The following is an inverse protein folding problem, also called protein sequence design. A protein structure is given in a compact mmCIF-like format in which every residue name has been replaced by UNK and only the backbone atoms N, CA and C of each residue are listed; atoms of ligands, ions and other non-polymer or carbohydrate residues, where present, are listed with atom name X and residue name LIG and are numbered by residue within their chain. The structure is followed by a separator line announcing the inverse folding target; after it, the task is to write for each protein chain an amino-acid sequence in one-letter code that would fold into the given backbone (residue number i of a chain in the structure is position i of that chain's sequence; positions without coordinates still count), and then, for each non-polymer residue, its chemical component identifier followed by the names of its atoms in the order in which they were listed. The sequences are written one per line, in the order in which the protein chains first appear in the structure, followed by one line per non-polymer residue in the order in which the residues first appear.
data_IF_777890210748
#
_entry.id   IF_777890210748
#
_cell.length_a   1.000
_cell.length_b   1.000
_cell.length_c   1.000
_cell.angle_alpha   90.00
_cell.angle_beta   90.00
_cell.angle_gamma   90.00
#
_symmetry.space_group_name_H-M   'P 1'
#
loop_
_entity.id
_entity.type
_entity.pdbx_description
1 polymer ?
#
# COMPACT_ATOMS: atom_id res chain seq x y z
N UNK A 1 -17.92 -10.67 -3.10
CA UNK A 1 -16.83 -9.56 -2.49
C UNK A 1 -15.49 -10.92 -2.57
N UNK A 2 -15.08 -10.36 -3.31
CA UNK A 2 -13.71 -11.38 -3.31
C UNK A 2 -12.87 -10.81 -1.97
N UNK A 3 -11.82 -11.54 -1.27
CA UNK A 3 -10.77 -11.71 -0.48
C UNK A 3 -9.85 -10.22 -1.14
N UNK A 4 -9.50 -9.32 -0.77
CA UNK A 4 -8.22 -8.23 -1.12
C UNK A 4 -6.87 -9.02 -1.15
N UNK A 5 -6.82 -9.81 -0.93
CA UNK A 5 -5.70 -11.02 -1.40
C UNK A 5 -5.55 -11.73 -2.18
N UNK A 6 -7.01 -11.67 -3.00
CA UNK A 6 -6.72 -12.68 -4.41
C UNK A 6 -6.82 -11.47 -5.82
N UNK A 7 -6.71 -10.20 -4.95
CA UNK A 7 -6.95 -9.17 -6.43
C UNK A 7 -6.08 -9.55 -7.42
N UNK A 8 -5.65 -9.48 -8.77
CA UNK A 8 -4.45 -9.55 -9.77
C UNK A 8 -4.69 -8.22 -10.04
N UNK A 9 -3.47 -7.57 -10.53
CA UNK A 9 -3.30 -6.71 -11.86
C UNK A 9 -3.87 -7.47 -13.07
N UNK A 10 -4.46 -6.08 -13.50
CA UNK A 10 -5.82 -6.12 -14.42
C UNK A 10 -7.22 -6.36 -13.57
N UNK A 11 -7.21 -6.50 -12.66
CA UNK A 11 -8.92 -6.94 -12.29
C UNK A 11 -9.59 -6.01 -11.86
N UNK A 12 -10.82 -5.63 -12.60
CA UNK A 12 -11.54 -4.66 -11.93
C UNK A 12 -12.20 -4.63 -10.99
N UNK A 13 -12.19 -3.39 -10.17
CA UNK A 13 -12.72 -3.57 -8.74
C UNK A 13 -13.50 -2.83 -9.05
N UNK A 14 -14.99 -2.96 -8.17
CA UNK A 14 -15.49 -2.00 -7.53
C UNK A 14 -15.38 -1.20 -6.01
N UNK A 15 -15.35 0.18 -5.83
CA UNK A 15 -14.89 0.24 -4.50
C UNK A 15 -16.36 1.37 -4.23
N UNK A 16 -16.87 0.83 -2.87
CA UNK A 16 -18.36 1.68 -2.31
C UNK A 16 -17.89 3.02 -1.91
N UNK A 17 -18.62 3.75 -1.53
CA UNK A 17 -18.62 5.18 -0.38
C UNK A 17 -18.32 4.48 1.14
N UNK A 18 -16.97 5.04 1.62
CA UNK A 18 -16.31 5.35 2.83
C UNK A 18 -15.62 4.00 3.04
N UNK A 19 -15.30 3.10 1.75
CA UNK A 19 -14.41 2.00 1.65
C UNK A 19 -12.84 2.31 1.51
N UNK A 20 -11.63 1.54 2.04
CA UNK A 20 -10.94 1.78 1.84
C UNK A 20 -10.33 0.90 0.14
N UNK A 21 -9.28 1.66 -0.59
CA UNK A 21 -8.69 0.97 -1.77
C UNK A 21 -7.75 -0.18 -1.41
N UNK A 22 -8.40 -1.10 -1.76
CA UNK A 22 -7.01 -2.87 -1.73
C UNK A 22 -5.78 -2.74 -2.49
N UNK A 23 -5.65 -1.98 -3.36
CA UNK A 23 -4.52 -1.95 -3.99
C UNK A 23 -4.37 -1.04 -5.05
N UNK A 24 -3.43 -0.44 -5.52
CA UNK A 24 -3.01 0.57 -6.00
C UNK A 24 -4.48 0.66 -8.06
N UNK A 25 -5.29 1.54 -8.11
CA UNK A 25 -6.60 1.21 -8.94
C UNK A 25 -6.00 2.85 -9.58
N UNK A 26 -6.42 2.24 -11.25
CA UNK A 26 -6.61 3.86 -12.10
C UNK A 26 -7.90 3.40 -12.13
N UNK A 27 -8.48 5.01 -11.85
CA UNK A 27 -9.65 4.87 -12.36
C UNK A 27 -10.46 5.11 -13.66
N UNK A 28 -11.40 3.98 -13.79
CA UNK A 28 -12.16 4.03 -15.09
C UNK A 28 -13.61 5.02 -15.13
N UNK A 29 -14.65 4.82 -13.83
CA UNK A 29 -15.58 5.41 -13.76
C UNK A 29 -16.11 5.57 -12.62
N UNK A 30 -16.55 6.75 -12.41
CA UNK A 30 -17.11 7.36 -11.44
C UNK A 30 -18.40 7.14 -11.30
N UNK A 31 -19.51 6.82 -10.11
CA UNK A 31 -21.26 6.97 -10.19
C UNK A 31 -21.41 8.77 -10.49
N UNK A 32 -20.37 9.28 -10.23
CA UNK A 32 -20.86 10.89 -10.93
C UNK A 32 -20.82 11.72 -12.29
N UNK A 33 -21.97 12.24 -12.78
CA UNK A 33 -21.52 11.96 -14.55
C UNK A 33 -20.29 12.94 -14.71
N UNK A 34 -19.38 13.82 -14.17
CA UNK A 34 -18.43 14.11 -14.76
C UNK A 34 -17.48 13.48 -14.92
N UNK A 35 -17.65 11.97 -14.31
CA UNK A 35 -15.70 10.91 -13.57
C UNK A 35 -15.51 11.52 -12.55
N UNK A 36 -15.91 12.06 -11.86
CA UNK A 36 -14.84 12.75 -10.35
C UNK A 36 -14.86 11.73 -9.43
N UNK A 37 -13.73 11.46 -8.33
CA UNK A 37 -14.16 11.05 -7.24
C UNK A 37 -13.39 11.53 -6.40
N UNK A 38 -13.60 11.46 -4.76
CA UNK A 38 -12.52 12.57 -3.60
C UNK A 38 -12.01 11.22 -2.85
N UNK A 39 -10.86 11.22 -3.13
CA UNK A 39 -10.48 10.70 -1.36
C UNK A 39 -9.64 11.31 -0.58
N UNK A 40 -9.89 10.29 0.43
CA UNK A 40 -8.72 10.99 1.47
C UNK A 40 -7.59 10.15 1.58
N UNK A 41 -6.28 10.89 1.84
CA UNK A 41 -5.25 10.11 2.38
C UNK A 41 -4.72 9.83 3.65
N UNK A 42 -5.65 10.21 4.43
CA UNK A 42 -5.42 10.73 5.94
C UNK A 42 -4.38 9.34 6.70
N UNK A 43 -4.87 8.07 6.00
CA UNK A 43 -4.08 6.61 6.57
C UNK A 43 -2.75 6.85 5.84
N UNK A 44 -2.40 7.23 5.04
CA UNK A 44 -1.08 7.36 4.23
C UNK A 44 0.11 8.43 4.67
N UNK A 45 -0.43 9.89 4.44
CA UNK A 45 0.14 11.13 4.75
C UNK A 45 0.00 12.05 5.84
N UNK A 46 -1.66 10.93 6.23
CA UNK A 46 -2.25 12.52 7.44
C UNK A 46 -3.21 13.35 7.13
N UNK A 47 -3.39 13.43 5.43
CA UNK A 47 -3.73 14.51 5.33
C UNK A 47 -5.34 14.48 5.18
N UNK A 48 -5.99 15.04 6.22
CA UNK A 48 -7.36 15.02 6.17
C UNK A 48 -8.61 15.98 4.87
N UNK A 49 -7.59 16.72 4.17
CA UNK A 49 -8.32 17.00 2.98
C UNK A 49 -8.62 15.74 2.06
N UNK A 50 -10.13 15.87 1.31
CA UNK A 50 -10.31 15.44 -0.20
C UNK A 50 -9.60 15.74 -1.50
N UNK A 51 -8.81 15.11 -1.56
CA UNK A 51 -8.15 15.50 -3.13
C UNK A 51 -9.10 14.89 -4.15
N UNK A 52 -9.17 15.36 -5.12
CA UNK A 52 -10.22 15.28 -6.48
C UNK A 52 -9.35 14.52 -7.39
N UNK A 53 -9.92 13.17 -7.62
CA UNK A 53 -9.10 11.93 -9.08
C UNK A 53 -10.19 12.13 -10.02
N UNK A 54 -9.56 11.90 -11.25
CA UNK A 54 -10.37 12.06 -12.07
C UNK A 54 -10.30 10.13 -12.80
N UNK A 55 -11.74 10.36 -13.62
CA UNK A 55 -11.19 9.07 -14.14
C UNK A 55 -11.06 9.42 -15.84
N UNK A 56 -11.23 8.44 -16.55
CA UNK A 56 -10.40 8.19 -18.48
C UNK A 56 -11.52 8.98 -18.93
N UNK A 57 -11.52 9.72 -19.50
CA UNK A 57 -12.84 10.44 -20.67
C UNK A 57 -13.56 9.71 -21.05
N UNK A 58 -12.74 8.65 -21.76
CA UNK A 58 -12.96 8.08 -22.81
C UNK A 58 -14.17 6.82 -22.01
N UNK A 59 -14.03 6.31 -20.47
CA UNK A 59 -14.22 5.22 -19.94
C UNK A 59 -15.92 5.86 -18.81
N UNK A 60 -15.74 6.93 -18.92
CA UNK A 60 -16.69 8.14 -17.94
C UNK A 60 -17.95 7.15 -18.27
N UNK A 61 -18.23 6.85 -19.38
CA UNK A 61 -19.58 6.44 -19.50
C UNK A 61 -19.55 4.97 -19.35
N UNK A 62 -18.94 4.19 -18.52
CA UNK A 62 -19.11 3.25 -18.44
C UNK A 62 -19.05 2.79 -16.65
N UNK A 63 -20.74 2.99 -16.62
CA UNK A 63 -20.77 3.23 -14.85
C UNK A 63 -21.54 1.90 -14.39
N UNK A 64 -21.67 0.71 -15.43
CA UNK A 64 -22.22 -0.54 -14.57
C UNK A 64 -21.41 -1.17 -15.02
N UNK A 65 -21.54 -2.12 -14.25
CA UNK A 65 -20.65 -3.66 -14.20
C UNK A 65 -20.39 -4.46 -16.10
N UNK A 66 -22.21 -4.17 -16.25
CA UNK A 66 -21.96 -4.92 -17.45
C UNK A 66 -21.08 -3.79 -18.85
N UNK A 67 -21.44 -2.25 -18.63
CA UNK A 67 -20.83 -1.90 -19.52
C UNK A 67 -18.89 -2.14 -19.37
N UNK A 68 -18.51 -1.67 -17.85
CA UNK A 68 -16.90 -2.15 -18.11
C UNK A 68 -16.89 -3.47 -18.38
N UNK A 69 -17.31 -4.06 -18.88
CA UNK A 69 -16.79 -6.17 -19.26
C UNK A 69 -16.57 -5.92 -20.58
N UNK A 70 -17.67 -5.23 -21.03
CA UNK A 70 -17.20 -4.74 -22.76
C UNK A 70 -15.75 -3.78 -23.25
N UNK A 71 -15.40 -3.44 -22.14
CA UNK A 71 -14.02 -2.23 -21.98
C UNK A 71 -12.63 -3.23 -22.52
N UNK A 72 -12.40 -3.03 -23.91
CA UNK A 72 -10.89 -3.62 -23.98
C UNK A 72 -10.05 -2.35 -23.97
N UNK A 73 -9.20 -2.20 -22.87
CA UNK A 73 -7.47 -1.49 -23.13
C UNK A 73 -6.77 -2.34 -22.39
N UNK A 74 -5.56 -1.61 -22.60
CA UNK A 74 -4.28 -1.97 -22.41
C UNK A 74 -3.45 -0.59 -21.85
N UNK A 75 -3.21 -0.90 -20.27
CA UNK A 75 -2.45 0.41 -20.07
C UNK A 75 -0.95 -0.26 -19.44
N UNK A 76 -0.13 0.74 -20.31
CA UNK A 76 1.26 0.68 -19.52
C UNK A 76 1.32 1.93 -18.44
N UNK A 77 2.48 1.40 -17.41
CA UNK A 77 2.72 2.45 -16.56
C UNK A 77 4.51 2.28 -16.22
N UNK A 78 4.79 3.45 -15.71
CA UNK A 78 6.43 2.99 -15.09
C UNK A 78 6.56 1.97 -14.27
N UNK A 79 7.78 1.21 -13.83
CA UNK A 79 8.02 0.37 -12.64
C UNK A 79 7.87 1.15 -11.58
N UNK A 80 7.39 0.12 -10.43
CA UNK A 80 6.66 0.84 -9.26
C UNK A 80 7.88 1.49 -8.47
N UNK A 81 7.23 2.65 -7.75
CA UNK A 81 8.19 3.66 -7.09
C UNK A 81 7.59 3.71 -5.97
N UNK A 82 8.37 4.30 -4.73
CA UNK A 82 8.08 4.83 -3.73
C UNK A 82 7.47 6.16 -3.48
N UNK A 83 7.28 6.78 -4.62
CA UNK A 83 7.06 8.35 -4.50
C UNK A 83 5.34 8.60 -4.92
N UNK A 84 4.97 8.65 -3.81
CA UNK A 84 3.24 9.07 -3.34
C UNK A 84 2.77 9.82 -4.96
N UNK A 85 3.14 10.67 -4.95
CA UNK A 85 2.65 11.62 -5.81
C UNK A 85 2.84 11.81 -7.60
N UNK A 86 4.12 10.65 -7.20
CA UNK A 86 4.13 10.28 -9.22
C UNK A 86 3.88 9.45 -9.85
N UNK A 87 3.48 9.76 -10.76
CA UNK A 87 2.47 8.15 -11.37
C UNK A 87 2.65 8.99 -12.65
N UNK A 88 3.55 7.83 -14.58
CA UNK A 88 3.38 8.13 -15.48
C UNK A 88 2.75 6.47 -16.34
N UNK A 89 2.01 6.85 -16.51
CA UNK A 89 1.14 5.63 -17.33
C UNK A 89 0.40 6.05 -18.84
N UNK A 90 -0.28 5.45 -19.38
CA UNK A 90 -0.97 5.28 -20.53
C UNK A 90 -1.95 4.67 -20.94
N UNK A 91 -3.51 4.25 -21.28
CA UNK A 91 -4.26 3.40 -21.54
C UNK A 91 -4.16 3.81 -23.24
N UNK A 92 -4.60 2.78 -23.41
CA UNK A 92 -4.86 2.31 -25.04
C UNK A 92 -5.86 1.63 -25.11
N UNK A 93 -7.33 2.05 -25.68
CA UNK A 93 -8.62 2.14 -25.66
C UNK A 93 -9.03 1.64 -26.94
N UNK A 94 -9.04 0.04 -26.87
CA UNK A 94 -9.62 -0.73 -27.51
C UNK A 94 -10.94 -0.54 -28.20
N UNK A 95 -12.01 0.18 -28.89
CA UNK A 95 -13.13 0.44 -29.67
C UNK A 95 -12.92 0.14 -30.67
N UNK A 96 -14.75 -0.37 -31.07
CA UNK A 96 -14.91 -1.11 -32.40
C UNK A 96 -14.25 -0.03 -33.50
N UNK A 97 -13.44 0.83 -33.58
CA UNK A 97 -13.06 1.60 -34.62
C UNK A 97 -11.94 0.99 -34.32
N UNK A 98 -11.06 0.88 -36.19
CA UNK A 98 -9.65 0.80 -36.41
C UNK A 98 -8.90 0.91 -35.34
N UNK A 99 -8.61 2.48 -34.87
CA UNK A 99 -7.47 2.70 -34.42
C UNK A 99 -7.90 3.01 -32.90
N UNK A 100 -6.84 2.49 -31.98
CA UNK A 100 -6.86 2.56 -30.20
C UNK A 100 -6.55 3.95 -29.98
N UNK A 101 -7.54 4.48 -28.84
CA UNK A 101 -7.75 5.95 -28.34
C UNK A 101 -6.57 5.92 -27.22
N UNK A 102 -5.33 6.39 -27.52
CA UNK A 102 -4.15 7.12 -26.34
C UNK A 102 -4.26 7.73 -25.28
N UNK A 103 -4.65 7.74 -24.36
CA UNK A 103 -4.78 9.11 -23.03
C UNK A 103 -3.67 8.76 -22.01
N UNK A 104 -2.96 9.63 -21.61
CA UNK A 104 -1.74 9.58 -20.82
C UNK A 104 -2.75 9.84 -19.39
N UNK A 105 -1.90 9.09 -18.54
CA UNK A 105 -2.44 8.76 -16.78
C UNK A 105 -1.28 9.27 -16.30
N UNK A 106 -1.86 10.04 -15.14
CA UNK A 106 -0.77 11.11 -14.14
C UNK A 106 -1.12 10.73 -13.03
N UNK A 107 -0.98 11.30 -11.75
CA UNK A 107 -1.55 11.26 -10.82
C UNK A 107 -2.77 11.18 -9.47
N UNK A 108 -2.98 12.05 -10.98
CA UNK A 108 -4.37 12.60 -10.50
C UNK A 108 -5.81 11.57 -11.25
N UNK A 109 -5.42 10.35 -11.90
CA UNK A 109 -6.44 9.03 -12.36
C UNK A 109 -5.59 7.45 -10.98
N UNK A 110 -4.67 8.14 -10.39
CA UNK A 110 -4.30 6.88 -9.64
C UNK A 110 -4.92 6.88 -7.83
N UNK A 111 -5.74 5.84 -7.77
CA UNK A 111 -5.95 5.38 -6.42
C UNK A 111 -5.40 4.84 -5.51
N UNK A 112 -4.60 5.41 -4.12
CA UNK A 112 -3.16 4.52 -3.47
C UNK A 112 -4.14 3.67 -2.58
N UNK A 113 -3.61 1.98 -2.47
CA UNK A 113 -4.05 1.29 -1.23
C UNK A 113 -3.95 2.35 -0.14
N UNK A 114 -5.20 2.01 0.24
CA UNK A 114 -5.13 2.47 1.97
C UNK A 114 -5.52 3.69 2.21
N UNK A 115 -5.81 4.03 0.89
CA UNK A 115 -6.63 5.80 1.11
C UNK A 115 -8.30 5.44 0.97
N UNK A 116 -9.27 6.35 1.21
CA UNK A 116 -11.04 5.88 1.50
C UNK A 116 -11.40 6.67 0.76
N UNK A 117 -12.24 5.86 -0.32
CA UNK A 117 -13.30 6.93 -1.23
C UNK A 117 -14.29 7.81 0.08
N UNK A 118 -14.37 9.14 -0.76
CA UNK A 118 -14.94 10.13 0.46
C UNK A 118 -16.11 10.40 -1.01
N UNK A 119 -17.30 11.15 -0.37
CA UNK A 119 -18.23 11.87 -1.04
C UNK A 119 -18.57 11.83 -2.72
N UNK A 120 -18.31 9.93 -2.73
CA UNK A 120 -18.90 9.15 -4.16
C UNK A 120 -19.66 7.93 -3.91
N UNK A 121 -20.74 7.83 -4.23
CA UNK A 121 -21.39 6.47 -4.12
C UNK A 121 -20.56 4.98 -4.70
N UNK A 122 -20.30 5.29 -5.71
CA UNK A 122 -19.20 3.84 -5.99
C UNK A 122 -18.15 4.09 -7.04
N UNK A 123 -17.37 3.75 -7.51
CA UNK A 123 -16.27 3.92 -8.62
C UNK A 123 -15.69 2.14 -8.96
N UNK A 124 -15.27 2.46 -10.53
CA UNK A 124 -14.79 0.97 -10.85
C UNK A 124 -13.34 1.79 -11.10
N UNK A 125 -12.57 1.03 -10.79
CA UNK A 125 -11.23 0.86 -11.28
C UNK A 125 -10.30 -0.42 -11.13
N UNK A 126 -9.08 -0.24 -12.08
CA UNK A 126 -8.15 -1.24 -12.56
C UNK A 126 -7.22 -1.45 -11.62
N UNK A 127 -6.88 -2.39 -10.85
CA UNK A 127 -5.83 -3.19 -10.28
C UNK A 127 -4.62 -3.20 -11.24
N UNK A 128 -3.42 -1.80 -11.00
CA UNK A 128 -2.20 -1.81 -11.84
C UNK A 128 -0.92 -2.07 -10.67
N UNK A 129 -1.32 -1.66 -9.32
CA UNK A 129 -0.07 -2.56 -8.77
C UNK A 129 -1.03 -3.25 -7.45
N UNK A 130 -0.35 -4.19 -7.28
CA UNK A 130 -0.62 -5.03 -6.46
C UNK A 130 0.22 -6.05 -5.40
N UNK A 131 -0.26 -5.99 -4.15
CA UNK A 131 0.73 -6.52 -2.57
C UNK A 131 1.89 -5.46 -2.30
N UNK A 132 3.19 -6.52 -2.73
CA UNK A 132 4.28 -5.38 -2.55
C UNK A 132 4.72 -4.31 -3.27
N UNK A 133 4.19 -4.06 -4.03
CA UNK A 133 4.23 -3.50 -5.34
C UNK A 133 3.59 -2.02 -5.26
N UNK A 134 2.56 -1.95 -4.74
CA UNK A 134 1.84 -0.64 -3.92
C UNK A 134 2.80 0.19 -3.75
N UNK A 135 2.21 1.42 -4.21
CA UNK A 135 3.27 3.22 -3.32
C UNK A 135 3.24 2.80 -1.87
N UNK A 136 2.05 2.31 -1.30
CA UNK A 136 2.13 2.26 0.12
C UNK A 136 2.72 0.95 0.85
N UNK A 137 2.99 0.11 -0.16
CA UNK A 137 4.08 -1.14 0.70
C UNK A 137 5.32 -0.78 0.10
N UNK A 138 5.63 0.23 -0.77
CA UNK A 138 7.14 0.19 -1.21
C UNK A 138 7.72 1.41 0.21
N UNK A 139 6.73 2.24 0.82
CA UNK A 139 6.80 3.25 1.60
C UNK A 139 7.08 2.62 2.80
N UNK A 140 6.37 1.24 3.17
CA UNK A 140 6.37 0.59 4.38
C UNK A 140 8.01 0.48 4.73
N UNK A 141 8.75 0.88 5.36
CA UNK A 141 10.21 0.68 5.97
C UNK A 141 10.25 -0.60 6.73
N UNK A 142 10.52 -1.83 6.16
CA UNK A 142 10.44 -3.02 6.88
C UNK A 142 10.81 -3.07 8.24
N UNK A 143 9.57 -3.88 9.69
CA UNK A 143 10.21 -3.79 10.70
C UNK A 143 11.54 -4.15 11.30
N UNK A 144 12.41 -2.90 10.97
CA UNK A 144 13.77 -3.51 12.34
C UNK A 144 13.19 -3.48 13.57
N UNK A 145 13.88 -4.61 14.09
CA UNK A 145 13.70 -4.84 15.67
C UNK A 145 13.60 -3.28 16.47
N UNK A 146 12.80 -2.69 16.83
CA UNK A 146 13.02 -1.66 18.15
C UNK A 146 13.55 -2.20 19.22
N UNK A 147 14.94 -2.03 19.80
CA UNK A 147 15.24 -2.45 20.67
C UNK A 147 15.51 -1.03 21.27
N UNK A 148 15.21 -1.28 22.97
CA UNK A 148 15.04 -0.27 23.89
C UNK A 148 16.46 0.13 24.39
N UNK A 149 17.08 1.30 24.37
CA UNK A 149 18.23 1.76 25.23
C UNK A 149 18.40 1.08 26.46
N UNK A 150 16.89 0.82 26.75
CA UNK A 150 17.44 -0.17 28.35
C UNK A 150 17.12 -1.70 27.98
N UNK A 151 17.36 -2.04 27.01
CA UNK A 151 18.01 -3.26 26.66
C UNK A 151 18.89 -3.64 27.14
N UNK A 152 19.81 -2.41 26.13
CA UNK A 152 21.16 -2.45 25.94
C UNK A 152 22.01 -2.13 27.43
N UNK A 153 21.03 -1.22 28.31
CA UNK A 153 21.59 -1.54 29.95
C UNK A 153 21.54 -2.65 30.27
N UNK A 154 20.43 -3.07 30.75
CA UNK A 154 19.71 -4.63 30.91
C UNK A 154 21.31 -5.63 30.32
N UNK A 155 21.22 -5.77 29.32
CA UNK A 155 22.39 -6.76 28.28
C UNK A 155 23.44 -6.22 29.06
N UNK A 156 24.22 -4.73 29.41
CA UNK A 156 25.08 -4.48 29.99
C UNK A 156 25.17 -5.21 31.75
N UNK A 157 24.43 -5.19 32.41
CA UNK A 157 24.17 -5.63 33.54
C UNK A 157 24.19 -7.03 33.59
N UNK A 158 23.43 -7.97 32.69
CA UNK A 158 23.70 -9.17 32.52
C UNK A 158 25.03 -9.90 32.67
N UNK A 159 26.22 -8.86 31.97
CA UNK A 159 27.57 -9.43 31.73
C UNK A 159 28.17 -9.28 33.04
N UNK A 160 27.78 -8.08 33.77
CA UNK A 160 29.03 -7.52 35.06
C UNK A 160 28.52 -8.10 35.63
N UNK A 161 26.83 -8.78 36.03
CA UNK A 161 26.22 -9.98 37.17
C UNK A 161 27.24 -11.60 36.83
N UNK A 162 27.23 -11.74 35.64
CA UNK A 162 27.72 -13.11 34.77
C UNK A 162 29.08 -13.08 35.79
N UNK A 163 30.07 -11.72 35.57
CA UNK A 163 31.48 -11.96 35.95
C UNK A 163 31.29 -12.12 37.84
N UNK A 164 30.63 -11.17 38.48
CA UNK A 164 30.51 -11.41 39.78
C UNK A 164 30.37 -12.95 40.30
N UNK A 165 29.28 -13.57 39.49
CA UNK A 165 28.54 -14.77 39.96
C UNK A 165 29.80 -15.89 39.40
N UNK A 166 30.79 -15.67 38.65
CA UNK A 166 32.06 -16.72 38.28
C UNK A 166 32.95 -16.30 39.47
N UNK A 167 33.32 -14.96 39.80
CA UNK A 167 34.33 -14.97 40.78
C UNK A 167 33.96 -15.83 42.11
N UNK A 168 33.04 -14.96 42.65
CA UNK A 168 32.26 -15.75 43.74
C UNK A 168 32.16 -17.35 43.85
N UNK A 169 32.14 -18.00 42.90
CA UNK A 169 31.88 -19.45 42.80
C UNK A 169 33.66 -20.04 42.82
N UNK A 170 34.39 -19.61 42.14
CA UNK A 170 35.93 -19.89 42.47
C UNK A 170 35.75 -19.73 43.75
N UNK A 171 36.04 -18.20 44.36
CA UNK A 171 36.11 -18.16 45.59
C UNK A 171 35.74 -19.41 46.72
N UNK A 172 34.55 -19.46 46.59
CA UNK A 172 34.07 -20.28 47.17
C UNK A 172 34.60 -21.69 47.19
N UNK A 173 35.08 -21.83 46.21
CA UNK A 173 35.27 -23.30 45.56
C UNK A 173 36.36 -23.68 46.42
N UNK A 174 37.59 -22.26 46.07
CA UNK A 174 38.99 -22.78 46.99
C UNK A 174 39.02 -22.13 48.06
N UNK A 175 38.09 -22.21 48.83
CA UNK A 175 37.88 -22.06 49.73
C UNK A 175 37.62 -23.19 50.61
N UNK A 176 36.70 -23.94 49.97
CA UNK A 176 36.29 -25.29 49.99
C UNK A 176 37.39 -26.36 50.07
N UNK A 177 38.32 -26.30 49.38
CA UNK A 177 39.10 -27.35 49.37
C UNK A 177 40.04 -27.12 50.07
N UNK A 178 40.71 -25.57 50.26
CA UNK A 178 41.36 -25.43 51.40
C UNK A 178 40.88 -25.59 52.51
N UNK A 179 40.15 -25.55 53.12
CA UNK A 179 39.20 -25.79 54.09
C UNK A 179 39.30 -27.58 54.40
N UNK A 180 39.11 -28.41 53.44
CA UNK A 180 39.36 -30.09 53.65
C UNK A 180 40.51 -30.16 53.35
N UNK A 181 41.58 -29.83 53.32
CA UNK A 181 43.32 -29.42 52.92
C UNK A 181 43.48 -29.59 54.23
#
# INVERSE_FOLDING_TARGET
RKESEKIKVGDVVEVQADETFPCDLILLSSCTGDGTCYVTTASLDGESNCKTHYAVRDTIALCTAESIDTLRAAIECEQPQPDLYKFVGRINIYSNSLEAVARSLGPENLLLKGATLKNTKKIYGVAVYTGMETKMALNYQGKSQKRSAVEKSINAFLIVYLFLLLTKAAVCTTLKYVWQS
#
